data_IF_236545206617
#
_entry.id   IF_236545206617
#
_cell.length_a   1.000
_cell.length_b   1.000
_cell.length_c   1.000
_cell.angle_alpha   90.00
_cell.angle_beta   90.00
_cell.angle_gamma   90.00
#
_symmetry.space_group_name_H-M   'P 1'
#
loop_
_entity.id
_entity.type
_entity.pdbx_description
1 polymer ?
#
# COMPACT_ATOMS: atom_id res chain seq x y z
N UNK A 1 -7.86 10.54 -45.72
CA UNK A 1 -7.17 10.52 -44.21
C UNK A 1 -7.86 11.04 -43.32
N UNK A 2 -8.08 10.29 -42.16
CA UNK A 2 -9.23 10.18 -41.24
C UNK A 2 -8.66 9.20 -40.24
N UNK A 3 -7.58 9.61 -39.16
CA UNK A 3 -7.05 8.32 -38.78
C UNK A 3 -7.26 9.02 -36.97
N UNK A 4 -7.43 10.55 -37.02
CA UNK A 4 -7.93 10.97 -35.72
C UNK A 4 -8.45 10.24 -35.05
N UNK A 5 -10.21 10.37 -35.38
CA UNK A 5 -11.27 10.03 -34.72
C UNK A 5 -10.87 8.93 -34.25
N UNK A 6 -10.21 7.45 -34.37
CA UNK A 6 -10.75 6.40 -33.82
C UNK A 6 -9.57 6.06 -32.84
N UNK A 7 -8.64 7.73 -32.59
CA UNK A 7 -7.35 7.41 -31.78
C UNK A 7 -8.03 7.85 -30.26
N UNK A 8 -8.67 8.97 -31.13
CA UNK A 8 -9.31 9.77 -29.77
C UNK A 8 -10.39 9.00 -28.95
N UNK A 9 -11.39 8.06 -29.44
CA UNK A 9 -12.34 7.15 -29.09
C UNK A 9 -11.38 6.01 -27.70
N UNK A 10 -10.58 5.55 -28.83
CA UNK A 10 -9.19 5.01 -27.97
C UNK A 10 -9.10 5.37 -26.60
N UNK A 11 -8.37 6.18 -26.41
CA UNK A 11 -7.60 7.01 -25.58
C UNK A 11 -8.67 7.17 -24.67
N UNK A 12 -9.97 7.73 -25.06
CA UNK A 12 -11.06 8.11 -23.57
C UNK A 12 -11.78 6.65 -23.22
N UNK A 13 -11.72 5.51 -23.98
CA UNK A 13 -12.05 3.96 -23.65
C UNK A 13 -10.67 3.64 -22.59
N UNK A 14 -9.85 4.15 -22.78
CA UNK A 14 -8.52 3.32 -21.91
C UNK A 14 -8.78 4.13 -20.47
N UNK A 15 -9.02 6.17 -20.65
CA UNK A 15 -9.21 6.32 -19.31
C UNK A 15 -9.88 6.06 -18.14
N UNK A 16 -11.23 5.58 -19.21
CA UNK A 16 -12.71 5.36 -18.37
C UNK A 16 -12.16 3.81 -17.78
N UNK A 17 -11.13 3.09 -18.58
CA UNK A 17 -11.15 1.82 -18.12
C UNK A 17 -10.03 1.27 -17.23
N UNK A 18 -8.78 2.38 -17.24
CA UNK A 18 -7.75 2.83 -16.05
C UNK A 18 -8.43 3.02 -14.85
N UNK A 19 -9.53 4.44 -14.74
CA UNK A 19 -10.30 4.72 -13.53
C UNK A 19 -11.05 3.50 -12.79
N UNK A 20 -11.97 2.75 -13.84
CA UNK A 20 -12.17 1.64 -13.11
C UNK A 20 -11.73 0.76 -12.54
N UNK A 21 -10.03 0.21 -13.23
CA UNK A 21 -8.82 -0.34 -12.44
C UNK A 21 -8.62 0.53 -11.18
N UNK A 22 -8.68 1.81 -11.60
CA UNK A 22 -7.63 2.36 -9.95
C UNK A 22 -9.10 2.25 -8.64
N UNK A 23 -10.31 2.57 -8.78
CA UNK A 23 -11.31 2.34 -8.01
C UNK A 23 -11.61 0.84 -7.55
N UNK A 24 -10.95 -0.41 -8.40
CA UNK A 24 -11.19 -1.47 -8.05
C UNK A 24 -11.03 -1.89 -6.76
N UNK A 25 -11.86 -2.29 -6.02
CA UNK A 25 -11.75 -2.61 -4.15
C UNK A 25 -12.77 -3.77 -4.40
N UNK A 26 -12.24 -4.54 -3.36
CA UNK A 26 -13.02 -5.94 -3.44
C UNK A 26 -14.24 -5.42 -2.68
N UNK A 27 -15.28 -5.66 -3.06
CA UNK A 27 -16.46 -6.02 -1.77
C UNK A 27 -16.60 -6.88 -0.77
N UNK A 28 -17.56 -6.03 0.59
CA UNK A 28 -17.73 -6.67 1.69
C UNK A 28 -18.14 -8.47 1.36
N UNK A 29 -19.38 -8.22 0.03
CA UNK A 29 -20.11 -9.59 -0.32
C UNK A 29 -19.93 -9.94 -1.57
N UNK A 30 -18.45 -10.13 -1.97
CA UNK A 30 -18.03 -10.76 -3.16
C UNK A 30 -17.02 -11.69 -2.99
N UNK A 31 -16.61 -12.62 -3.33
CA UNK A 31 -15.92 -13.98 -3.32
C UNK A 31 -14.38 -13.63 -4.00
N UNK A 32 -13.34 -14.05 -3.97
CA UNK A 32 -12.29 -13.67 -4.39
C UNK A 32 -12.20 -14.00 -5.98
N UNK A 33 -12.87 -15.02 -6.06
CA UNK A 33 -12.57 -15.01 -7.89
C UNK A 33 -13.77 -14.05 -8.59
N UNK A 34 -14.65 -13.47 -8.08
CA UNK A 34 -15.70 -12.68 -8.74
C UNK A 34 -14.77 -11.20 -9.14
N UNK A 35 -14.34 -11.13 -7.85
CA UNK A 35 -13.20 -9.58 -8.04
C UNK A 35 -12.05 -10.29 -8.89
N UNK A 36 -11.61 -11.11 -8.85
CA UNK A 36 -10.75 -11.53 -10.32
C UNK A 36 -10.80 -11.34 -11.26
N UNK A 37 -12.29 -11.96 -11.35
CA UNK A 37 -12.79 -11.94 -13.13
C UNK A 37 -13.15 -10.49 -13.57
N UNK A 38 -13.74 -9.43 -12.55
CA UNK A 38 -13.74 -8.11 -12.98
C UNK A 38 -12.51 -7.40 -13.51
N UNK A 39 -11.64 -7.85 -12.44
CA UNK A 39 -10.16 -7.47 -12.28
C UNK A 39 -9.57 -7.96 -13.98
N UNK A 40 -9.60 -9.37 -14.41
CA UNK A 40 -9.28 -9.85 -16.04
C UNK A 40 -10.11 -9.13 -17.18
N UNK A 41 -11.44 -9.19 -16.87
CA UNK A 41 -12.06 -8.16 -17.60
C UNK A 41 -11.56 -6.67 -18.58
N UNK A 42 -11.13 -6.23 -17.19
CA UNK A 42 -10.44 -4.70 -17.49
C UNK A 42 -9.63 -5.04 -17.73
N UNK A 43 -8.24 -5.79 -17.43
CA UNK A 43 -7.03 -6.00 -18.15
C UNK A 43 -7.15 -6.88 -19.58
N UNK A 44 -7.90 -7.24 -20.28
CA UNK A 44 -7.87 -7.82 -21.26
C UNK A 44 -8.85 -6.85 -22.06
N UNK A 45 -9.65 -5.78 -21.87
CA UNK A 45 -10.06 -5.01 -22.39
C UNK A 45 -9.15 -3.93 -23.07
N UNK A 46 -7.97 -3.49 -21.34
CA UNK A 46 -7.07 -2.38 -21.84
C UNK A 46 -6.02 -3.29 -22.88
N UNK A 47 -5.96 -4.20 -22.90
CA UNK A 47 -4.77 -4.66 -23.78
C UNK A 47 -5.41 -4.97 -24.82
N UNK A 48 -6.63 -5.31 -25.27
CA UNK A 48 -7.46 -5.34 -26.55
C UNK A 48 -7.10 -3.74 -27.12
N UNK A 49 -6.94 -2.67 -26.27
CA UNK A 49 -6.60 -1.29 -26.79
C UNK A 49 -5.26 -0.82 -27.07
N UNK A 50 -4.26 -2.07 -26.44
CA UNK A 50 -2.71 -1.52 -26.69
C UNK A 50 -2.07 -1.34 -25.35
N UNK A 51 -3.04 -1.19 -24.31
CA UNK A 51 -2.25 -0.43 -23.03
C UNK A 51 -2.25 -2.00 -22.00
N UNK A 52 -0.90 -2.31 -22.18
CA UNK A 52 -0.16 -3.70 -20.97
C UNK A 52 0.45 -3.26 -19.67
N UNK A 53 -0.14 -3.94 -18.74
CA UNK A 53 0.66 -3.52 -17.53
C UNK A 53 1.17 -4.83 -16.95
N UNK A 54 2.19 -4.39 -16.64
CA UNK A 54 3.45 -5.77 -16.40
C UNK A 54 3.20 -6.75 -15.25
N UNK A 55 3.22 -7.85 -15.42
CA UNK A 55 2.67 -8.68 -14.15
C UNK A 55 3.12 -8.46 -13.03
N UNK A 56 3.79 -7.54 -12.63
CA UNK A 56 4.21 -7.00 -11.36
C UNK A 56 3.29 -5.87 -10.35
N UNK A 57 2.77 -5.43 -11.09
CA UNK A 57 1.64 -4.10 -10.57
C UNK A 57 0.80 -4.93 -10.27
N UNK A 58 0.16 -5.59 -11.65
CA UNK A 58 -0.77 -6.86 -11.56
C UNK A 58 -0.97 -7.55 -10.13
N UNK A 59 -0.05 -8.06 -9.70
CA UNK A 59 -0.33 -8.76 -8.57
C UNK A 59 0.24 -7.88 -7.40
N UNK A 60 0.85 -6.72 -7.05
CA UNK A 60 0.47 -5.41 -6.41
C UNK A 60 -0.68 -5.33 -6.25
N UNK A 61 -1.44 -4.50 -7.08
CA UNK A 61 -2.34 -4.26 -6.91
C UNK A 61 -3.78 -5.42 -6.44
N UNK A 62 -3.36 -6.54 -6.81
CA UNK A 62 -4.33 -7.45 -6.02
C UNK A 62 -4.36 -7.90 -4.40
N UNK A 63 -2.68 -8.07 -4.46
CA UNK A 63 -1.78 -8.34 -3.09
C UNK A 63 -2.87 -6.70 -2.07
N UNK A 64 -2.53 -5.63 -2.39
CA UNK A 64 -3.08 -4.87 -2.03
C UNK A 64 -4.69 -4.82 -1.23
N UNK A 65 -5.38 -5.40 -2.30
CA UNK A 65 -6.89 -5.37 -1.94
C UNK A 65 -7.04 -6.57 -0.72
N UNK A 66 -6.03 -7.43 -0.71
CA UNK A 66 -6.51 -8.62 0.33
C UNK A 66 -5.40 -7.90 1.63
N UNK A 67 -4.83 -7.43 1.73
CA UNK A 67 -4.15 -6.85 2.64
C UNK A 67 -5.31 -5.76 3.93
N UNK A 68 -6.29 -5.32 2.72
CA UNK A 68 -6.92 -4.19 3.26
C UNK A 68 -8.18 -4.58 4.47
N UNK A 69 -8.64 -6.03 3.78
CA UNK A 69 -9.40 -6.78 4.32
C UNK A 69 -8.40 -7.25 5.79
N UNK A 70 -7.74 -7.63 6.25
CA UNK A 70 -6.74 -7.62 7.20
C UNK A 70 -6.87 -6.30 8.01
N UNK A 71 -6.26 -5.34 7.31
CA UNK A 71 -6.91 -4.06 7.99
C UNK A 71 -7.54 -3.65 9.18
N UNK A 72 -8.96 -3.78 8.62
CA UNK A 72 -10.04 -3.60 8.88
C UNK A 72 -10.67 -4.27 10.13
N UNK A 73 -10.00 -5.97 10.17
CA UNK A 73 -10.12 -6.83 11.47
C UNK A 73 -9.36 -6.14 12.66
N UNK A 74 -8.56 -5.76 12.44
CA UNK A 74 -7.39 -4.67 13.68
C UNK A 74 -8.35 -3.82 14.54
N UNK A 75 -8.95 -3.10 13.37
CA UNK A 75 -9.40 -1.74 13.66
C UNK A 75 -10.46 -1.95 14.83
N UNK A 76 -11.14 -2.76 14.30
CA UNK A 76 -12.40 -3.06 15.21
C UNK A 76 -12.24 -3.17 16.40
N UNK A 77 -11.31 -3.93 16.90
CA UNK A 77 -10.41 -4.47 18.27
C UNK A 77 -10.20 -3.33 19.16
N UNK A 78 -9.73 -2.42 18.49
CA UNK A 78 -9.37 -0.64 19.15
C UNK A 78 -10.36 0.14 19.47
N UNK A 79 -11.77 0.16 19.09
CA UNK A 79 -12.94 0.68 19.43
C UNK A 79 -13.71 0.38 20.39
N UNK A 80 -13.60 -0.74 21.20
CA UNK A 80 -13.85 -0.95 22.99
C UNK A 80 -13.23 -0.74 24.13
N UNK A 81 -12.37 0.56 23.84
CA UNK A 81 -11.39 0.79 25.06
C UNK A 81 -12.36 2.31 25.51
N UNK A 82 -12.84 1.98 26.21
CA UNK A 82 -13.84 3.31 27.32
C UNK A 82 -12.75 4.71 27.50
N UNK A 83 -13.41 5.58 26.99
CA UNK A 83 -12.10 7.28 27.06
C UNK A 83 -12.71 7.25 28.98
N UNK A 84 -12.65 6.36 29.97
CA UNK A 84 -12.54 7.17 30.96
C UNK A 84 -11.30 6.92 31.65
N UNK A 85 -9.91 7.89 31.05
CA UNK A 85 -9.51 7.90 32.13
C UNK A 85 -8.39 9.92 31.66
N UNK A 86 -9.01 10.29 32.18
CA UNK A 86 -8.51 11.67 31.80
C UNK A 86 -7.47 11.54 32.84
N UNK A 87 -6.18 12.09 32.43
CA UNK A 87 -5.17 12.74 33.16
C UNK A 87 -4.65 13.40 31.93
N UNK A 88 -4.70 14.86 32.08
CA UNK A 88 -4.15 15.58 31.47
C UNK A 88 -2.73 15.92 32.15
N UNK A 89 -1.49 15.74 31.40
CA UNK A 89 -0.11 16.02 31.96
C UNK A 89 0.04 16.76 30.96
N UNK A 90 0.69 18.16 31.32
CA UNK A 90 1.01 18.97 30.21
C UNK A 90 2.24 18.45 29.50
N UNK A 91 1.99 18.77 28.40
CA UNK A 91 3.21 19.07 27.35
C UNK A 91 4.39 19.06 27.53
N UNK A 92 4.86 19.94 28.47
CA UNK A 92 6.30 20.56 29.70
C UNK A 92 6.67 19.35 29.62
N UNK A 93 6.20 18.11 30.71
CA UNK A 93 7.10 17.29 30.83
C UNK A 93 7.44 16.33 30.35
N UNK A 94 6.91 16.03 29.20
CA UNK A 94 7.36 15.26 27.98
C UNK A 94 8.73 15.64 27.57
N UNK A 95 8.98 17.28 27.12
CA UNK A 95 10.11 17.64 26.60
C UNK A 95 11.59 16.88 27.30
N UNK A 96 11.10 17.12 29.00
CA UNK A 96 12.63 16.97 29.77
C UNK A 96 12.64 15.58 29.40
N UNK A 97 11.77 14.42 29.67
CA UNK A 97 11.89 13.50 29.32
C UNK A 97 12.80 13.02 27.82
N UNK A 98 11.97 13.33 27.47
CA UNK A 98 13.09 13.61 26.10
C UNK A 98 14.59 14.16 25.77
N UNK A 99 14.91 14.59 26.44
CA UNK A 99 16.11 15.47 26.57
C UNK A 99 16.59 14.64 27.56
N UNK A 100 16.41 14.16 28.68
CA UNK A 100 17.39 12.79 29.43
C UNK A 100 17.56 11.79 28.66
N UNK A 101 16.98 11.33 27.82
CA UNK A 101 17.45 10.18 26.86
C UNK A 101 18.00 10.07 25.81
N UNK A 102 18.62 11.75 25.83
CA UNK A 102 19.28 11.88 24.63
C UNK A 102 20.88 12.07 24.92
N UNK A 103 21.21 12.01 26.16
CA UNK A 103 22.44 12.55 27.24
C UNK A 103 23.08 11.46 27.89
N UNK A 104 21.97 10.09 27.58
CA UNK A 104 22.48 8.68 28.20
C UNK A 104 23.44 7.66 27.31
N UNK A 105 23.68 8.32 26.20
CA UNK A 105 24.56 7.12 25.12
C UNK A 105 25.32 7.93 24.59
N UNK A 106 26.75 8.56 24.90
CA UNK A 106 28.09 8.77 24.06
C UNK A 106 28.60 7.30 24.26
N UNK A 107 29.47 6.59 23.92
CA UNK A 107 30.28 5.71 23.25
C UNK A 107 29.68 4.02 23.37
N UNK A 108 29.56 3.97 22.32
CA UNK A 108 30.27 2.51 22.18
C UNK A 108 30.33 2.86 20.03
N UNK A 109 31.77 3.08 19.72
CA UNK A 109 32.02 3.14 17.70
C UNK A 109 32.18 1.91 17.59
N UNK A 110 31.50 1.08 17.70
CA UNK A 110 32.32 -0.40 17.16
C UNK A 110 32.22 0.04 14.97
N UNK A 111 33.23 0.83 14.54
CA UNK A 111 33.69 0.20 13.13
C UNK A 111 33.87 -0.63 12.61
N UNK A 112 32.65 -1.43 12.41
CA UNK A 112 32.68 -2.80 11.51
C UNK A 112 33.95 -2.64 10.42
N UNK A 113 34.74 -2.36 9.98
CA UNK A 113 35.50 -2.96 8.45
C UNK A 113 35.46 -3.97 8.22
N UNK A 114 35.20 -3.76 6.95
CA UNK A 114 34.77 -4.79 5.68
C UNK A 114 35.80 -5.61 5.12
N UNK A 115 37.01 -6.17 6.26
CA UNK A 115 38.14 -6.97 6.12
C UNK A 115 37.70 -8.62 6.31
N UNK A 116 36.36 -8.72 7.14
CA UNK A 116 36.90 -9.84 8.13
C UNK A 116 35.37 -11.50 7.32
N UNK A 117 35.56 -11.56 5.94
CA UNK A 117 35.04 -12.07 5.27
C UNK A 117 35.69 -13.09 4.24
N UNK A 118 36.98 -13.74 4.78
CA UNK A 118 37.44 -14.63 4.39
C UNK A 118 38.25 -15.51 5.58
N UNK A 119 37.63 -16.41 5.91
CA UNK A 119 38.04 -17.67 6.69
C UNK A 119 36.93 -18.95 7.24
N UNK A 120 36.23 -19.15 6.27
CA UNK A 120 35.50 -20.04 6.55
C UNK A 120 35.53 -20.96 4.93
N UNK A 121 36.90 -21.46 4.71
CA UNK A 121 37.21 -22.76 3.11
C UNK A 121 37.90 -23.80 4.57
#
# INVERSE_FOLDING_TARGET
>A
VSYEGTNRVKESKIRMLVHEYELLMMHDNENISDMFSRFTTIINSLKNLGKCYPNQELVRKILSNEHSKKKKAMAATWDDNDPSSFDEESDEEIANIAFMAIEEEEEDEVNFSFDELQDAY
#
